data_IF_487301631821
#
_entry.id   IF_487301631821
#
_cell.length_a   1.000
_cell.length_b   1.000
_cell.length_c   1.000
_cell.angle_alpha   90.00
_cell.angle_beta   90.00
_cell.angle_gamma   90.00
#
_symmetry.space_group_name_H-M   'P 1'
#
loop_
_entity.id
_entity.type
_entity.pdbx_description
1 polymer ?
#
# COMPACT_ATOMS: atom_id res chain seq x y z
N UNK A 1 -26.25 -57.01 -23.79
CA UNK A 1 -26.68 -55.62 -23.80
C UNK A 1 -26.43 -55.22 -22.57
N UNK A 2 -25.43 -54.83 -21.97
CA UNK A 2 -25.21 -53.94 -20.74
C UNK A 2 -24.12 -52.98 -21.13
N UNK A 3 -25.18 -52.21 -20.93
CA UNK A 3 -24.75 -50.09 -21.65
C UNK A 3 -23.50 -49.77 -20.81
N UNK A 4 -22.77 -49.41 -21.46
CA UNK A 4 -21.71 -48.31 -21.13
C UNK A 4 -21.83 -46.98 -20.11
N UNK A 5 -21.30 -47.45 -18.70
CA UNK A 5 -21.60 -46.53 -17.69
C UNK A 5 -20.21 -45.38 -17.73
N UNK A 6 -20.76 -44.36 -18.24
CA UNK A 6 -20.01 -43.16 -18.81
C UNK A 6 -20.42 -41.73 -17.86
N UNK A 7 -20.00 -42.59 -16.30
CA UNK A 7 -20.39 -41.37 -15.23
C UNK A 7 -18.46 -40.22 -15.52
N UNK A 8 -19.00 -39.88 -16.48
CA UNK A 8 -17.87 -38.54 -16.45
C UNK A 8 -19.10 -37.22 -15.97
N UNK A 9 -18.64 -36.71 -14.94
CA UNK A 9 -19.62 -35.90 -14.28
C UNK A 9 -18.46 -34.55 -15.45
N UNK A 10 -19.98 -33.33 -16.08
CA UNK A 10 -19.28 -32.57 -16.32
C UNK A 10 -18.23 -31.85 -15.54
N UNK A 11 -16.94 -31.58 -16.21
CA UNK A 11 -16.03 -30.65 -15.36
C UNK A 11 -16.67 -29.16 -15.37
N UNK A 12 -16.93 -28.64 -14.64
CA UNK A 12 -17.35 -27.23 -14.61
C UNK A 12 -16.47 -26.29 -14.71
N UNK A 13 -15.91 -26.08 -15.99
CA UNK A 13 -15.06 -25.03 -16.29
C UNK A 13 -15.40 -23.42 -15.97
N UNK A 14 -16.55 -23.17 -15.25
CA UNK A 14 -16.39 -22.08 -14.64
C UNK A 14 -15.17 -21.59 -14.01
N UNK A 15 -14.09 -20.91 -14.61
CA UNK A 15 -13.32 -20.54 -14.52
C UNK A 15 -13.60 -18.86 -13.98
N UNK A 16 -14.12 -18.06 -13.22
CA UNK A 16 -14.24 -16.74 -12.89
C UNK A 16 -13.25 -15.66 -13.60
N UNK A 17 -13.05 -15.80 -14.69
CA UNK A 17 -12.45 -14.53 -14.99
C UNK A 17 -12.75 -13.40 -15.06
N UNK A 18 -13.60 -13.12 -13.89
CA UNK A 18 -14.46 -11.84 -13.41
C UNK A 18 -13.67 -11.37 -12.30
N UNK A 19 -12.37 -11.07 -12.38
CA UNK A 19 -11.54 -9.83 -11.15
C UNK A 19 -10.66 -9.45 -11.83
N UNK A 20 -10.58 -9.46 -13.18
CA UNK A 20 -9.28 -8.28 -14.15
C UNK A 20 -9.87 -6.90 -14.56
N UNK A 21 -10.72 -6.82 -13.87
CA UNK A 21 -11.29 -4.67 -13.75
C UNK A 21 -11.17 -4.31 -12.18
N UNK A 22 -10.36 -4.72 -11.88
CA UNK A 22 -10.00 -3.63 -11.02
C UNK A 22 -9.36 -2.77 -11.68
N UNK A 23 -9.41 -1.52 -11.95
CA UNK A 23 -8.41 -0.14 -12.59
C UNK A 23 -7.86 -0.27 -11.32
N UNK A 24 -6.63 -0.80 -10.89
CA UNK A 24 -5.62 -0.54 -9.94
C UNK A 24 -4.96 0.90 -10.09
N UNK A 25 -5.89 1.41 -9.51
CA UNK A 25 -5.09 3.11 -9.54
C UNK A 25 -3.61 2.76 -9.40
N UNK A 26 -2.87 3.39 -9.93
CA UNK A 26 -1.07 2.85 -9.50
C UNK A 26 -0.73 3.56 -8.81
N UNK A 27 0.01 3.16 -8.07
CA UNK A 27 0.64 3.73 -6.58
C UNK A 27 1.19 5.23 -6.70
N UNK A 28 1.36 5.80 -5.49
CA UNK A 28 1.57 7.09 -5.24
C UNK A 28 3.15 7.45 -6.11
N UNK A 29 3.89 5.72 -6.21
CA UNK A 29 5.20 6.08 -6.50
C UNK A 29 5.49 5.15 -7.49
N UNK A 30 4.28 5.27 -8.33
CA UNK A 30 4.43 4.22 -9.93
C UNK A 30 5.77 4.81 -10.83
N UNK A 31 6.11 6.22 -10.43
CA UNK A 31 6.74 7.11 -11.56
C UNK A 31 8.21 6.51 -10.98
N UNK A 32 8.37 6.73 -10.08
CA UNK A 32 9.69 5.97 -8.99
C UNK A 32 10.11 4.70 -9.29
N UNK A 33 9.24 3.78 -9.61
CA UNK A 33 8.94 2.27 -9.49
C UNK A 33 9.58 2.17 -11.08
N UNK A 34 8.69 2.81 -12.20
CA UNK A 34 9.28 2.70 -13.29
C UNK A 34 10.63 3.33 -13.53
N UNK A 35 10.91 4.12 -13.26
CA UNK A 35 12.38 4.63 -13.91
C UNK A 35 13.55 4.20 -13.06
N UNK A 36 13.86 3.67 -11.82
CA UNK A 36 13.69 2.64 -11.35
C UNK A 36 14.37 1.72 -12.17
N UNK A 37 13.46 1.07 -12.74
CA UNK A 37 12.89 -0.37 -13.93
C UNK A 37 13.75 0.20 -15.35
N UNK A 38 13.20 1.19 -15.81
CA UNK A 38 13.49 1.57 -17.49
C UNK A 38 14.71 2.24 -17.52
N UNK A 39 14.61 3.62 -16.63
CA UNK A 39 15.64 4.37 -16.50
C UNK A 39 15.30 5.87 -17.21
N UNK A 40 13.88 5.81 -17.47
CA UNK A 40 13.00 6.44 -18.67
C UNK A 40 11.99 7.47 -18.09
N UNK A 41 11.90 9.20 -17.72
CA UNK A 41 11.22 10.06 -16.81
C UNK A 41 10.66 10.83 -17.97
N UNK A 42 9.00 10.74 -17.10
CA UNK A 42 7.97 11.05 -18.42
C UNK A 42 8.53 12.66 -19.26
N UNK A 43 7.84 12.71 -20.53
CA UNK A 43 8.50 13.33 -21.13
C UNK A 43 8.27 14.99 -21.35
N UNK A 44 6.43 14.60 -20.49
CA UNK A 44 5.62 16.05 -20.23
C UNK A 44 6.00 16.68 -18.94
N UNK A 45 7.30 16.26 -18.45
CA UNK A 45 7.47 16.75 -16.95
C UNK A 45 8.04 17.99 -17.52
N UNK A 46 7.87 19.11 -16.50
CA UNK A 46 8.75 20.18 -16.28
C UNK A 46 10.25 20.04 -16.17
N UNK A 47 10.86 21.18 -16.54
CA UNK A 47 12.37 21.17 -15.93
C UNK A 47 12.49 21.06 -14.13
N UNK A 48 11.44 21.73 -13.87
CA UNK A 48 11.32 22.16 -11.83
C UNK A 48 10.63 20.23 -11.82
N UNK A 49 9.63 19.88 -12.03
CA UNK A 49 9.39 18.39 -11.59
C UNK A 49 10.04 17.34 -11.95
N UNK A 50 11.54 17.64 -12.85
CA UNK A 50 12.30 16.39 -13.27
C UNK A 50 13.67 16.85 -12.28
N UNK A 51 13.78 18.11 -11.53
CA UNK A 51 14.64 18.56 -10.78
C UNK A 51 14.19 18.20 -9.45
N UNK A 52 12.80 18.12 -8.81
CA UNK A 52 12.02 17.96 -7.91
C UNK A 52 12.22 16.21 -7.77
N UNK A 53 11.95 15.05 -8.69
CA UNK A 53 12.12 14.32 -8.73
C UNK A 53 13.65 13.43 -8.65
N UNK A 54 14.78 14.03 -9.30
CA UNK A 54 16.17 13.59 -8.83
C UNK A 54 16.43 13.98 -7.52
N UNK A 55 16.22 14.95 -7.04
CA UNK A 55 16.45 15.26 -5.78
C UNK A 55 15.76 14.46 -5.02
N UNK A 56 15.05 13.36 -4.68
CA UNK A 56 14.38 12.53 -4.27
C UNK A 56 14.80 11.00 -4.28
N UNK A 57 15.11 10.66 -6.33
CA UNK A 57 15.59 9.29 -5.93
C UNK A 57 16.22 8.44 -5.69
N UNK A 58 17.47 9.40 -5.34
CA UNK A 58 18.48 7.96 -4.58
C UNK A 58 18.13 7.78 -3.03
N UNK A 59 16.89 7.98 -2.35
CA UNK A 59 16.53 7.80 -1.33
C UNK A 59 15.55 6.43 -1.56
N UNK A 60 15.20 5.73 -3.28
CA UNK A 60 14.82 4.65 -3.24
C UNK A 60 15.40 3.76 -4.00
N UNK A 61 15.03 2.10 -3.52
CA UNK A 61 15.34 1.36 -4.71
C UNK A 61 14.49 0.23 -4.75
N UNK A 62 13.84 -0.32 -6.41
CA UNK A 62 13.15 -1.08 -6.64
C UNK A 62 13.94 -2.84 -6.76
N UNK A 63 13.03 -3.42 -5.80
CA UNK A 63 13.21 -5.04 -5.43
C UNK A 63 11.73 -5.58 -5.81
N UNK A 64 11.62 -5.95 -7.30
CA UNK A 64 10.32 -6.76 -7.34
C UNK A 64 9.76 -7.56 -6.24
N UNK A 65 8.43 -7.76 -5.94
CA UNK A 65 7.30 -6.21 -6.65
C UNK A 65 7.92 -5.03 -5.78
N UNK A 66 8.20 -4.47 -4.78
CA UNK A 66 7.89 -4.07 -3.90
C UNK A 66 9.23 -2.64 -4.13
N UNK A 67 8.88 -1.90 -3.86
CA UNK A 67 9.69 -0.15 -3.61
C UNK A 67 9.87 -0.08 -2.34
N UNK A 68 11.07 0.01 -1.85
CA UNK A 68 11.77 0.50 -0.64
C UNK A 68 12.26 1.82 -0.73
N UNK A 69 12.30 2.89 0.72
CA UNK A 69 12.98 3.66 0.64
C UNK A 69 14.23 3.24 1.49
N UNK A 70 15.57 4.50 1.65
CA UNK A 70 16.42 4.61 2.83
C UNK A 70 15.68 5.81 3.05
N UNK A 71 15.35 5.61 4.51
CA UNK A 71 14.63 6.61 5.52
C UNK A 71 16.11 7.32 6.28
N UNK A 72 15.82 8.46 6.94
CA UNK A 72 16.49 9.31 7.74
C UNK A 72 17.39 8.85 8.67
N UNK A 73 16.26 8.06 9.97
CA UNK A 73 17.09 7.09 10.55
C UNK A 73 18.39 5.67 10.04
N UNK A 74 18.61 6.46 8.59
CA UNK A 74 19.52 5.08 7.92
C UNK A 74 18.76 3.35 7.90
N UNK A 75 16.96 3.28 7.87
CA UNK A 75 16.41 2.14 8.59
C UNK A 75 15.89 2.00 7.09
N UNK A 76 15.86 0.61 5.92
CA UNK A 76 14.87 0.87 4.87
C UNK A 76 13.86 0.15 4.92
N UNK A 77 12.77 0.83 4.43
CA UNK A 77 11.35 0.83 4.78
C UNK A 77 10.77 0.26 3.70
N UNK A 78 9.81 -1.13 3.60
CA UNK A 78 8.85 -0.76 2.68
C UNK A 78 7.53 0.60 1.81
N UNK A 79 7.69 0.79 1.23
CA UNK A 79 6.45 1.58 0.45
C UNK A 79 5.38 0.91 0.33
N UNK A 80 4.25 1.59 0.77
CA UNK A 80 2.88 0.93 0.63
C UNK A 80 2.17 2.05 -0.31
N UNK A 81 1.70 1.34 -0.80
CA UNK A 81 0.52 2.08 -1.91
C UNK A 81 -0.78 2.28 -1.20
N UNK A 82 -1.47 3.20 -1.45
CA UNK A 82 -2.50 3.75 -1.02
C UNK A 82 -3.52 2.52 -0.55
N UNK A 83 -4.01 1.14 -1.25
CA UNK A 83 -5.33 0.35 -1.20
C UNK A 83 -4.48 -0.25 0.30
N UNK A 84 -3.61 -0.40 0.51
CA UNK A 84 -2.72 -1.09 1.84
C UNK A 84 -2.55 -0.32 3.02
N UNK A 85 -2.46 1.04 3.01
CA UNK A 85 -2.81 2.06 3.72
C UNK A 85 -3.38 2.12 5.21
N UNK A 86 -4.64 1.80 4.79
CA UNK A 86 -5.75 1.45 5.93
C UNK A 86 -5.82 0.46 6.56
N UNK A 87 -5.53 -0.52 6.06
CA UNK A 87 -5.04 -1.71 6.69
C UNK A 87 -4.14 -2.29 7.55
N UNK A 88 -3.02 -1.59 7.46
CA UNK A 88 -2.13 -1.37 8.23
C UNK A 88 -2.16 -0.14 9.06
N UNK A 89 -2.54 1.03 9.13
CA UNK A 89 -3.00 2.25 9.38
C UNK A 89 -4.31 1.38 11.10
N UNK A 90 -5.30 0.58 10.95
CA UNK A 90 -6.26 -0.05 11.66
C UNK A 90 -5.53 -1.18 12.48
N UNK A 91 -4.69 -2.19 11.65
CA UNK A 91 -4.39 -3.14 12.63
C UNK A 91 -3.42 -2.17 13.83
N UNK A 92 -2.20 -1.58 13.51
CA UNK A 92 -1.44 -0.51 14.30
C UNK A 92 -2.41 0.47 15.41
N UNK A 93 -3.45 0.41 15.27
CA UNK A 93 -3.88 1.34 16.06
C UNK A 93 -5.26 0.56 17.13
N UNK A 94 -5.26 -0.65 16.68
CA UNK A 94 -6.14 -1.64 17.61
C UNK A 94 -4.98 -2.06 18.08
N UNK A 95 -3.99 -2.61 18.20
CA UNK A 95 -2.45 -2.87 18.80
C UNK A 95 -1.97 -2.15 20.15
N UNK A 96 -2.97 -0.28 20.43
CA UNK A 96 -2.14 0.87 20.36
C UNK A 96 -3.36 1.00 21.86
N UNK A 97 -2.13 0.90 23.12
CA UNK A 97 -2.84 1.11 24.48
C UNK A 97 -3.57 2.57 24.14
N UNK A 98 -4.52 2.78 24.46
CA UNK A 98 -5.80 4.02 24.17
C UNK A 98 -4.57 5.12 25.54
N UNK A 99 -5.08 6.19 24.40
CA UNK A 99 -4.36 7.69 25.64
C UNK A 99 -3.88 8.42 24.60
N UNK A 100 -4.11 9.91 24.87
CA UNK A 100 -3.31 10.98 24.29
C UNK A 100 -2.33 10.84 23.19
N UNK A 101 -1.25 9.69 23.57
CA UNK A 101 -0.11 9.30 22.51
C UNK A 101 -0.64 9.00 21.38
N UNK A 102 -1.64 7.84 21.30
CA UNK A 102 -2.18 7.04 20.37
C UNK A 102 -1.88 7.00 19.02
N UNK A 103 -2.33 8.40 18.32
CA UNK A 103 -1.80 8.93 17.17
C UNK A 103 0.09 8.74 17.01
N UNK A 104 0.73 8.98 17.68
CA UNK A 104 2.31 9.03 17.68
C UNK A 104 2.76 7.55 17.80
N UNK A 105 1.97 7.02 18.64
CA UNK A 105 2.17 5.33 18.47
C UNK A 105 1.83 4.65 17.09
N UNK A 106 1.01 4.88 16.72
CA UNK A 106 0.71 4.22 15.78
C UNK A 106 1.11 4.26 14.15
N UNK A 107 1.76 5.33 14.16
CA UNK A 107 2.68 6.51 13.16
C UNK A 107 4.04 5.65 13.68
N UNK A 108 4.37 5.44 14.45
CA UNK A 108 5.69 5.00 15.47
C UNK A 108 5.84 3.55 14.98
N UNK A 109 4.66 2.85 15.15
CA UNK A 109 4.11 1.54 14.75
C UNK A 109 4.83 0.57 13.58
N UNK A 110 3.66 1.61 12.72
CA UNK A 110 3.88 1.58 11.43
C UNK A 110 5.42 1.57 10.57
N UNK A 111 5.98 2.49 11.27
CA UNK A 111 7.52 2.99 10.96
C UNK A 111 8.08 1.50 11.72
N UNK A 112 8.28 0.78 12.93
CA UNK A 112 8.69 -0.05 13.62
C UNK A 112 9.02 -1.54 12.65
N UNK A 113 7.63 -1.55 12.19
CA UNK A 113 7.26 -2.64 11.41
C UNK A 113 7.77 -2.75 9.84
N UNK A 114 8.29 -1.50 9.46
CA UNK A 114 9.29 -1.44 8.47
C UNK A 114 8.21 -1.06 6.97
N UNK A 115 7.34 -0.40 7.50
CA UNK A 115 6.63 0.49 6.60
C UNK A 115 6.59 2.14 6.33
N UNK A 116 6.11 2.77 5.08
CA UNK A 116 6.46 3.47 5.05
C UNK A 116 5.42 3.89 3.22
N UNK A 117 4.89 5.73 4.27
CA UNK A 117 4.55 6.62 2.99
C UNK A 117 4.80 7.86 3.33
N UNK A 118 4.57 8.98 2.21
CA UNK A 118 4.57 10.48 2.58
C UNK A 118 3.94 11.10 3.34
N UNK A 119 2.40 10.93 3.67
CA UNK A 119 1.70 11.28 4.22
C UNK A 119 1.18 10.45 5.39
N UNK A 120 1.83 9.31 5.98
CA UNK A 120 1.90 8.85 6.98
C UNK A 120 1.61 9.09 8.20
N UNK A 121 1.69 10.11 8.74
CA UNK A 121 1.34 11.11 10.05
C UNK A 121 0.51 11.50 9.81
N UNK A 122 0.23 11.72 8.56
CA UNK A 122 -1.33 12.88 8.33
C UNK A 122 -2.44 11.76 8.15
N UNK A 123 -2.09 10.80 7.56
CA UNK A 123 -3.03 9.39 7.75
C UNK A 123 -3.45 8.96 8.89
N UNK A 124 -2.60 8.59 10.12
CA UNK A 124 -2.68 8.25 11.28
C UNK A 124 -3.47 9.09 12.15
N UNK A 125 -3.17 10.61 11.69
CA UNK A 125 -4.29 11.22 12.57
C UNK A 125 -5.57 11.56 11.90
N UNK A 126 -6.15 10.93 10.57
CA UNK A 126 -7.09 11.03 10.81
C UNK A 126 -8.17 9.88 10.81
N UNK A 127 -7.49 8.73 11.05
CA UNK A 127 -7.66 7.29 10.89
C UNK A 127 -8.27 7.25 12.75
N UNK A 128 -7.75 7.94 13.67
CA UNK A 128 -7.92 8.34 14.95
C UNK A 128 -9.17 9.00 15.18
N UNK A 129 -9.43 9.83 14.35
CA UNK A 129 -10.72 10.40 14.60
C UNK A 129 -12.01 10.08 14.42
N UNK A 130 -12.05 9.02 12.89
CA UNK A 130 -12.91 7.75 12.48
C UNK A 130 -13.36 7.03 13.59
N UNK A 131 -12.36 6.59 14.70
CA UNK A 131 -12.46 5.96 15.48
C UNK A 131 -13.19 6.35 16.94
N UNK A 132 -13.31 7.62 17.15
CA UNK A 132 -14.26 8.53 18.19
C UNK A 132 -15.39 8.80 17.68
N UNK A 133 -15.91 8.64 16.21
CA UNK A 133 -17.13 8.69 15.62
C UNK A 133 -17.88 7.22 16.05
N UNK A 134 -17.27 5.99 15.74
CA UNK A 134 -17.74 5.03 15.71
C UNK A 134 -18.23 4.43 17.53
N UNK A 135 -17.06 4.82 18.44
CA UNK A 135 -17.68 4.48 19.78
C UNK A 135 -18.65 5.40 20.92
N UNK A 136 -19.22 6.57 19.87
CA UNK A 136 -20.56 7.37 20.28
C UNK A 136 -21.54 7.07 20.20
N UNK A 137 -22.00 5.43 19.87
CA UNK A 137 -23.38 5.28 19.12
C UNK A 137 -23.71 4.09 19.87
N UNK A 138 -22.63 3.66 20.53
CA UNK A 138 -23.14 2.60 21.32
C UNK A 138 -23.08 2.17 23.30
N UNK A 139 -24.03 3.75 23.78
CA UNK A 139 -23.86 3.83 25.14
C UNK A 139 -25.37 4.15 25.33
#
# INVERSE_FOLDING_TARGET
MIAHDSHGLPINDDFPEESLMSIEVAPWYSHIANYLVTGEVPSEWSAQDKRHFFAKIHAYYWEEPFLFKYCADQIIRKCVPEQEQSGILSHCHDSACGGHFALQKTAMKVIQSGFWWPSLFKDATLCARDVIGVKGLGS
#
